data_IF_985098616663
#
_entry.id   IF_985098616663
#
_cell.length_a   1.000
_cell.length_b   1.000
_cell.length_c   1.000
_cell.angle_alpha   90.00
_cell.angle_beta   90.00
_cell.angle_gamma   90.00
#
_symmetry.space_group_name_H-M   'P 1'
#
loop_
_entity.id
_entity.type
_entity.pdbx_description
1 polymer ?
#
# COMPACT_ATOMS: atom_id res chain seq x y z
N UNK A 1 -3.16 -3.84 -22.31
CA UNK A 1 -4.23 -4.41 -20.99
C UNK A 1 -3.80 -3.31 -20.00
N UNK A 2 -5.27 -2.67 -19.36
CA UNK A 2 -4.84 -1.28 -18.29
C UNK A 2 -4.45 -2.59 -17.16
N UNK A 3 -3.28 -1.89 -15.94
CA UNK A 3 -3.61 -2.97 -14.83
C UNK A 3 -3.61 -1.61 -13.70
N UNK A 4 -5.18 -2.06 -13.17
CA UNK A 4 -5.18 -1.39 -11.90
C UNK A 4 -4.87 -1.05 -11.04
N UNK A 5 -4.43 0.25 -10.42
CA UNK A 5 -3.38 0.57 -9.36
C UNK A 5 -4.04 1.34 -8.79
N UNK A 6 -3.56 1.96 -7.23
CA UNK A 6 -3.48 3.19 -6.42
C UNK A 6 -2.36 2.37 -5.64
N UNK A 7 -1.93 3.94 -5.26
CA UNK A 7 -0.73 3.99 -4.00
C UNK A 7 -1.47 4.94 -3.17
N UNK A 8 -1.07 4.22 -1.19
CA UNK A 8 -2.29 4.94 -0.20
C UNK A 8 -0.77 5.73 0.26
N UNK A 9 -0.84 7.11 0.32
CA UNK A 9 0.26 7.64 1.10
C UNK A 9 -0.60 8.38 1.99
N UNK A 10 0.17 9.45 2.82
CA UNK A 10 0.35 10.33 3.33
C UNK A 10 0.94 11.59 3.98
N UNK A 11 0.55 12.38 4.97
CA UNK A 11 1.89 13.24 5.03
C UNK A 11 2.60 13.27 6.04
N UNK A 12 2.49 12.17 6.70
CA UNK A 12 3.36 11.85 7.82
C UNK A 12 2.91 10.16 8.40
N UNK A 13 3.89 9.50 9.68
CA UNK A 13 3.27 8.76 9.92
C UNK A 13 2.28 8.67 10.95
N UNK A 14 1.16 7.64 10.59
CA UNK A 14 -0.03 7.90 11.89
C UNK A 14 -1.41 8.33 11.46
N UNK A 15 -1.17 8.80 10.00
CA UNK A 15 -2.09 9.57 9.23
C UNK A 15 -3.48 8.96 9.01
N UNK A 16 -3.49 7.94 8.98
CA UNK A 16 -4.72 6.26 8.64
C UNK A 16 -4.77 6.01 7.15
N UNK A 17 -3.54 5.62 7.10
CA UNK A 17 -2.81 4.67 5.46
C UNK A 17 -3.65 3.30 5.87
N UNK A 18 -3.28 2.69 6.88
CA UNK A 18 -3.48 1.14 6.88
C UNK A 18 -5.16 1.08 7.46
N UNK A 19 -5.82 1.83 7.60
CA UNK A 19 -7.38 1.98 7.56
C UNK A 19 -7.71 2.04 6.82
N UNK A 20 -6.96 2.81 5.66
CA UNK A 20 -7.95 3.23 4.56
C UNK A 20 -7.57 1.82 3.84
N UNK A 21 -5.87 1.83 3.41
CA UNK A 21 -5.99 0.28 2.96
C UNK A 21 -6.80 -1.03 3.15
N UNK A 22 -6.45 -1.12 4.11
CA UNK A 22 -7.28 -2.17 4.90
C UNK A 22 -8.80 -2.25 4.47
N UNK A 23 -9.08 -1.33 4.80
CA UNK A 23 -10.69 -0.96 4.59
C UNK A 23 -11.46 -1.09 3.06
N UNK A 24 -10.39 -0.32 1.88
CA UNK A 24 -10.69 -0.88 0.44
C UNK A 24 -10.26 -2.12 0.38
N UNK A 25 -9.70 -2.52 0.51
CA UNK A 25 -8.96 -4.00 0.34
C UNK A 25 -10.07 -5.43 0.87
N UNK A 26 -10.77 -4.91 2.13
CA UNK A 26 -11.78 -5.82 2.85
C UNK A 26 -13.18 -5.15 2.01
N UNK A 27 -13.08 -4.17 1.48
CA UNK A 27 -14.83 -3.51 0.73
C UNK A 27 -14.70 -4.37 -0.18
N UNK A 28 -13.79 -4.55 -1.31
CA UNK A 28 -13.15 -4.58 -2.89
C UNK A 28 -13.71 -6.34 -2.60
N UNK A 29 -12.45 -6.93 -1.78
CA UNK A 29 -13.21 -8.43 -1.60
C UNK A 29 -14.48 -9.08 -1.36
N UNK A 30 -14.91 -8.34 -0.43
CA UNK A 30 -16.33 -8.42 0.31
C UNK A 30 -17.43 -8.69 -0.59
N UNK A 31 -16.65 -7.45 -1.51
CA UNK A 31 -17.63 -7.43 -3.11
C UNK A 31 -17.63 -8.10 -4.18
N UNK A 32 -16.62 -9.10 -3.72
CA UNK A 32 -16.39 -10.08 -5.00
C UNK A 32 -15.12 -9.59 -5.94
N UNK A 33 -14.44 -8.17 -6.02
CA UNK A 33 -13.22 -8.15 -6.34
C UNK A 33 -11.99 -8.66 -5.98
N UNK A 34 -11.51 -8.94 -7.14
CA UNK A 34 -10.22 -9.32 -6.73
C UNK A 34 -8.88 -8.21 -6.17
N UNK A 35 -8.21 -8.63 -5.54
CA UNK A 35 -7.48 -6.97 -4.80
C UNK A 35 -5.81 -7.69 -4.58
N UNK A 36 -4.73 -7.37 -5.22
CA UNK A 36 -3.48 -7.82 -4.76
C UNK A 36 -2.85 -6.78 -4.15
N UNK A 37 -2.53 -6.81 -2.25
CA UNK A 37 -1.89 -6.30 -1.89
C UNK A 37 -0.31 -5.82 -1.90
N UNK A 38 0.14 -4.48 -1.75
CA UNK A 38 1.78 -4.00 -1.82
C UNK A 38 1.31 -3.13 -0.57
N UNK A 39 2.84 -3.44 -0.07
CA UNK A 39 3.54 -2.75 0.95
C UNK A 39 4.68 -2.02 0.66
N UNK A 40 4.84 -0.60 0.30
CA UNK A 40 6.10 0.00 0.60
C UNK A 40 7.26 -0.39 1.39
N UNK A 41 8.86 -0.33 1.32
CA UNK A 41 9.40 -0.70 2.43
C UNK A 41 9.33 -2.21 3.18
N UNK A 42 10.02 -2.58 4.29
CA UNK A 42 10.50 -3.48 4.92
C UNK A 42 9.49 -3.63 6.07
N UNK A 43 7.80 -3.34 5.83
CA UNK A 43 7.34 -3.35 7.04
C UNK A 43 5.99 -5.02 7.15
N UNK A 44 6.76 -5.62 8.07
CA UNK A 44 6.17 -7.08 8.30
C UNK A 44 4.45 -6.98 8.51
N UNK A 45 4.05 -5.66 9.63
CA UNK A 45 3.12 -5.95 10.17
C UNK A 45 1.67 -5.30 9.48
N UNK A 46 2.02 -4.19 8.04
CA UNK A 46 1.04 -3.67 7.35
C UNK A 46 1.06 -4.08 6.95
N UNK A 47 2.17 -5.35 6.11
CA UNK A 47 1.91 -5.59 5.20
C UNK A 47 1.11 -7.47 5.22
N UNK A 48 1.06 -7.66 6.84
CA UNK A 48 0.03 -9.07 7.34
C UNK A 48 -1.57 -8.37 7.24
N UNK A 49 -1.52 -7.14 7.79
CA UNK A 49 -2.75 -6.92 8.07
C UNK A 49 -3.54 -6.18 6.33
N UNK A 50 -2.67 -6.17 5.53
CA UNK A 50 -3.44 -6.18 3.90
C UNK A 50 -3.25 -7.55 3.46
N UNK A 51 -2.09 -8.47 4.05
CA UNK A 51 -2.47 -9.96 3.53
C UNK A 51 -3.78 -10.57 4.19
N UNK A 52 -3.91 -9.93 5.29
CA UNK A 52 -5.19 -10.46 5.98
C UNK A 52 -6.77 -10.54 5.13
N UNK A 53 -6.75 -8.72 4.74
CA UNK A 53 -8.10 -8.31 4.22
C UNK A 53 -8.05 -8.75 2.94
N UNK A 54 -6.88 -9.00 2.11
CA UNK A 54 -7.17 -9.78 0.42
C UNK A 54 -7.06 -11.11 0.41
N UNK A 55 -6.74 -11.69 1.62
CA UNK A 55 -6.95 -13.45 1.74
C UNK A 55 -5.59 -13.80 0.64
N UNK A 56 -4.51 -13.06 0.71
CA UNK A 56 -4.24 -13.88 0.01
C UNK A 56 -2.34 -13.06 0.05
N UNK A 57 -1.17 -13.01 -0.26
CA UNK A 57 -0.12 -12.57 0.33
C UNK A 57 0.46 -10.86 -0.32
N UNK A 58 1.07 -10.59 0.62
CA UNK A 58 1.48 -9.16 0.33
C UNK A 58 3.23 -8.89 -0.14
N UNK A 59 3.34 -8.89 -1.17
CA UNK A 59 4.72 -8.13 -1.44
C UNK A 59 5.03 -7.04 -1.15
N UNK A 60 5.98 -7.06 -0.46
CA UNK A 60 7.45 -5.86 -0.07
C UNK A 60 7.45 -5.23 -1.77
N UNK A 61 7.34 -3.70 -1.60
CA UNK A 61 8.07 -3.03 -2.53
C UNK A 61 9.21 -2.22 -1.98
N UNK A 62 10.47 -2.49 -2.17
CA UNK A 62 11.83 -1.55 -1.01
C UNK A 62 12.67 -1.19 -2.21
N UNK A 63 12.37 -0.21 -2.54
CA UNK A 63 13.46 0.73 -3.13
C UNK A 63 14.81 1.24 -2.57
N UNK A 64 15.27 0.15 -1.23
CA UNK A 64 16.20 0.60 -0.51
C UNK A 64 17.09 -0.41 -0.46
N UNK A 65 16.43 -1.94 -0.32
CA UNK A 65 17.06 -2.51 -0.02
C UNK A 65 17.07 -3.22 -1.74
N UNK A 66 16.17 -2.92 -2.54
CA UNK A 66 16.24 -3.89 -3.78
C UNK A 66 16.20 -2.34 -4.94
N UNK A 67 17.28 -3.08 -5.72
CA UNK A 67 17.40 -1.76 -7.49
C UNK A 67 16.12 -1.95 -7.62
N UNK A 68 15.88 -0.11 -8.21
CA UNK A 68 14.02 0.69 -8.63
C UNK A 68 13.60 -0.86 -9.84
N UNK A 69 14.61 -1.62 -10.39
CA UNK A 69 14.23 -1.89 -11.96
C UNK A 69 13.45 -3.33 -11.20
N UNK A 70 14.41 -3.95 -10.38
CA UNK A 70 13.81 -5.31 -9.77
C UNK A 70 12.95 -5.12 -9.08
N UNK A 71 12.67 -4.05 -8.43
CA UNK A 71 11.03 -3.78 -7.69
C UNK A 71 10.20 -3.42 -8.09
N UNK A 72 10.16 -2.88 -9.78
CA UNK A 72 9.42 -2.92 -10.85
C UNK A 72 8.96 -4.51 -11.59
N UNK A 73 9.66 -5.22 -11.22
CA UNK A 73 9.94 -6.77 -12.26
C UNK A 73 8.86 -7.14 -10.95
N UNK A 74 9.12 -7.14 -10.13
CA UNK A 74 8.29 -7.82 -8.85
C UNK A 74 6.79 -7.70 -8.74
N UNK A 75 7.19 -6.01 -9.18
CA UNK A 75 5.55 -5.31 -9.04
C UNK A 75 5.31 -5.96 -10.38
N UNK A 76 5.01 -5.73 -11.64
CA UNK A 76 4.71 -6.68 -13.01
C UNK A 76 4.86 -8.14 -12.91
N UNK A 77 5.00 -8.84 -11.65
CA UNK A 77 5.09 -10.15 -11.82
C UNK A 77 3.93 -10.73 -10.81
N UNK A 78 3.38 -9.73 -10.09
CA UNK A 78 2.59 -10.07 -8.83
C UNK A 78 1.44 -9.21 -9.39
N UNK A 79 1.49 -8.17 -9.70
CA UNK A 79 0.03 -7.68 -9.82
C UNK A 79 -0.69 -8.35 -11.13
N UNK A 80 -2.09 -8.03 -11.44
CA UNK A 80 -2.86 -8.74 -12.14
C UNK A 80 -3.53 -7.59 -12.71
N UNK A 81 -4.15 -7.95 -13.81
CA UNK A 81 -4.98 -6.52 -15.15
C UNK A 81 -6.32 -6.78 -14.66
N UNK A 82 -6.87 -7.36 -14.32
CA UNK A 82 -8.40 -8.38 -13.30
C UNK A 82 -8.30 -7.62 -11.82
N UNK A 83 -7.42 -7.13 -11.54
CA UNK A 83 -7.70 -6.62 -10.28
C UNK A 83 -7.17 -5.31 -9.77
N UNK A 84 -7.91 -4.56 -8.31
CA UNK A 84 -6.83 -3.95 -8.00
C UNK A 84 -5.86 -4.02 -7.27
N UNK A 85 -4.68 -3.52 -7.90
CA UNK A 85 -3.38 -3.57 -7.40
C UNK A 85 -3.55 -2.22 -6.24
N UNK A 86 -3.57 -2.53 -5.21
CA UNK A 86 -3.41 -1.23 -3.67
C UNK A 86 -1.47 -1.15 -3.72
N UNK A 87 -0.94 -0.26 -3.60
CA UNK A 87 0.12 -0.08 -2.88
C UNK A 87 0.15 0.61 -1.50
N UNK A 88 0.31 0.20 -0.30
CA UNK A 88 0.56 1.26 0.65
C UNK A 88 2.07 1.84 0.74
N UNK A 89 1.77 2.62 1.21
CA UNK A 89 2.61 3.93 1.10
C UNK A 89 3.51 3.89 2.82
N UNK A 90 4.79 4.13 2.90
CA UNK A 90 5.44 4.11 4.58
C UNK A 90 5.52 5.89 4.81
N UNK A 91 5.31 6.14 5.83
CA UNK A 91 6.28 7.18 6.45
C UNK A 91 4.51 8.44 6.01
N UNK A 92 5.58 9.72 5.42
CA UNK A 92 4.78 10.56 4.37
C UNK A 92 5.08 10.29 2.76
N UNK A 93 4.77 11.18 2.24
CA UNK A 93 4.55 10.97 0.71
C UNK A 93 6.21 10.96 -0.15
N UNK A 94 6.85 12.18 0.59
CA UNK A 94 8.38 12.40 -0.02
C UNK A 94 9.28 12.09 1.36
N UNK A 95 8.92 11.50 2.35
CA UNK A 95 9.95 10.92 3.35
C UNK A 95 10.59 10.23 3.23
N UNK A 96 11.92 10.08 3.32
CA UNK A 96 13.06 8.51 2.90
C UNK A 96 14.02 8.85 4.50
N UNK A 97 14.93 7.91 3.60
CA UNK A 97 16.12 7.43 4.56
C UNK A 97 17.14 8.53 4.41
N UNK A 98 17.25 9.10 2.89
CA UNK A 98 18.81 9.83 2.15
C UNK A 98 17.87 11.27 2.13
N UNK A 99 18.25 12.09 2.18
CA UNK A 99 18.06 14.19 1.90
C UNK A 99 17.47 13.77 0.28
N UNK A 100 17.58 13.29 -0.46
CA UNK A 100 17.18 13.45 -1.57
C UNK A 100 16.04 12.68 -2.15
N UNK A 101 15.64 12.12 -1.36
CA UNK A 101 14.11 11.27 -1.48
C UNK A 101 14.02 9.86 -2.25
N UNK A 102 14.88 9.36 -2.41
CA UNK A 102 15.31 8.60 -3.24
C UNK A 102 14.48 6.95 -2.94
N UNK A 103 14.03 7.40 -1.88
CA UNK A 103 13.54 5.99 -1.33
C UNK A 103 12.19 5.96 -1.20
N UNK A 104 11.51 7.27 -1.03
CA UNK A 104 10.10 7.70 -0.57
C UNK A 104 9.24 6.92 -1.07
N UNK A 105 7.64 7.21 -1.01
CA UNK A 105 6.61 6.76 -1.99
C UNK A 105 6.40 7.23 -2.84
N UNK A 106 6.39 8.59 -2.79
CA UNK A 106 6.85 9.49 -4.12
C UNK A 106 7.39 8.54 -5.20
N UNK A 107 8.67 9.00 -5.43
CA UNK A 107 9.73 7.72 -6.11
C UNK A 107 8.93 6.71 -6.36
N UNK A 108 8.89 5.86 -5.60
CA UNK A 108 8.09 4.35 -5.76
C UNK A 108 6.35 4.77 -6.42
N UNK A 109 5.98 5.40 -6.27
CA UNK A 109 4.24 6.31 -7.09
C UNK A 109 4.51 6.03 -8.46
N UNK A 110 5.99 7.24 -9.06
CA UNK A 110 6.78 7.13 -9.86
C UNK A 110 6.93 6.16 -11.09
N UNK A 111 7.85 5.35 -10.40
CA UNK A 111 8.33 4.19 -10.98
C UNK A 111 7.14 3.20 -11.27
N UNK A 112 6.30 3.40 -10.71
CA UNK A 112 4.90 2.37 -10.97
C UNK A 112 4.17 3.46 -11.44
N UNK A 113 4.50 3.91 -12.20
CA UNK A 113 3.28 5.48 -12.95
C UNK A 113 1.83 4.96 -11.97
N UNK A 114 1.82 5.08 -10.87
CA UNK A 114 0.23 4.20 -9.93
C UNK A 114 -0.35 6.17 -9.86
N UNK A 115 -0.93 6.13 -9.27
CA UNK A 115 -2.24 7.80 -9.44
C UNK A 115 -1.92 7.26 -7.01
N UNK A 116 -2.05 8.76 -7.16
CA UNK A 116 -1.51 8.62 -5.41
C UNK A 116 -3.09 9.22 -4.69
N UNK A 117 -3.63 8.52 -3.84
CA UNK A 117 -4.54 9.17 -3.11
C UNK A 117 -3.93 9.32 -1.47
N UNK A 118 -4.24 10.21 -0.90
CA UNK A 118 -3.78 10.94 0.60
C UNK A 118 -4.41 10.52 1.11
N UNK A 119 -3.97 9.80 2.48
CA UNK A 119 -4.56 10.39 3.73
C UNK A 119 -4.40 11.11 4.34
N UNK A 120 -4.88 12.44 4.89
CA UNK A 120 -4.41 13.17 5.82
C UNK A 120 -5.00 13.79 6.86
N UNK A 121 -4.07 13.94 8.08
CA UNK A 121 -4.98 13.87 9.64
C UNK A 121 -5.19 15.57 9.27
N UNK A 122 -6.64 15.49 9.63
CA UNK A 122 -7.30 17.32 9.60
C UNK A 122 -7.32 17.49 11.06
N UNK A 123 -6.89 16.96 12.04
CA UNK A 123 -6.92 17.50 13.65
C UNK A 123 -6.50 19.29 13.71
N UNK A 124 -7.60 20.07 13.90
CA UNK A 124 -7.08 21.00 14.50
C UNK A 124 -6.66 22.17 12.96
N UNK A 125 -7.01 21.18 12.02
CA UNK A 125 -6.80 22.48 10.62
C UNK A 125 -7.87 22.48 9.82
N UNK A 126 -7.82 23.32 8.63
CA UNK A 126 -9.02 23.77 8.33
C UNK A 126 -8.21 24.48 7.00
N UNK A 127 -7.83 25.62 6.37
CA UNK A 127 -7.57 26.19 5.28
C UNK A 127 -6.53 26.15 4.85
N UNK A 128 -5.37 25.96 5.87
CA UNK A 128 -4.18 25.51 6.12
C UNK A 128 -3.98 23.96 5.36
N UNK A 129 -4.92 22.79 5.82
CA UNK A 129 -5.12 22.22 4.73
C UNK A 129 -4.30 21.93 3.67
N UNK A 130 -5.32 22.85 2.76
CA UNK A 130 -5.43 23.03 1.06
C UNK A 130 -4.10 23.46 1.22
N UNK A 131 -3.22 24.77 1.79
CA UNK A 131 -1.80 25.26 1.40
C UNK A 131 -0.91 24.26 1.67
N UNK A 132 -0.95 22.62 2.31
CA UNK A 132 0.17 21.75 2.82
C UNK A 132 0.01 21.34 1.45
N UNK A 133 -1.70 20.22 0.93
CA UNK A 133 -1.80 19.89 -0.23
C UNK A 133 -1.34 20.19 -1.84
N UNK A 134 -1.43 21.64 -1.46
CA UNK A 134 -0.91 22.24 -2.60
C UNK A 134 0.60 22.74 -2.73
N UNK A 135 1.10 22.54 -1.56
CA UNK A 135 2.98 22.48 -1.78
C UNK A 135 3.11 21.07 -2.12
N UNK A 136 2.21 20.04 -1.27
CA UNK A 136 2.74 18.88 -1.95
C UNK A 136 2.71 18.42 -3.35
N UNK A 137 1.57 18.82 -4.04
CA UNK A 137 1.46 18.82 -5.47
C UNK A 137 2.71 19.35 -6.46
N UNK A 138 2.82 20.62 -5.57
CA UNK A 138 3.88 21.54 -6.55
C UNK A 138 5.40 21.30 -6.40
N UNK A 139 5.87 20.50 -5.19
CA UNK A 139 7.26 19.70 -4.53
C UNK A 139 7.13 18.94 -5.58
N UNK A 140 6.74 18.10 -6.23
CA UNK A 140 6.75 17.53 -7.23
C UNK A 140 6.04 17.17 -8.42
N UNK A 141 5.67 18.01 -9.69
CA UNK A 141 4.93 17.69 -10.43
C UNK A 141 4.94 16.19 -11.11
N UNK A 142 5.62 15.75 -10.71
CA UNK A 142 5.91 13.87 -11.61
C UNK A 142 4.73 13.29 -10.53
N UNK A 143 4.34 13.38 -9.69
CA UNK A 143 3.01 12.37 -8.92
C UNK A 143 1.97 12.84 -8.78
N UNK A 144 1.08 11.53 -9.48
CA UNK A 144 -0.04 12.17 -9.64
C UNK A 144 -0.68 11.61 -8.47
N UNK A 145 -0.93 13.00 -7.92
CA UNK A 145 -2.04 13.22 -6.57
C UNK A 145 -3.23 13.46 -7.21
N UNK A 146 -4.35 12.18 -7.02
CA UNK A 146 -5.61 12.49 -7.92
C UNK A 146 -6.74 12.59 -6.74
N UNK A 147 -6.51 12.52 -5.61
CA UNK A 147 -7.51 12.23 -4.41
C UNK A 147 -6.62 12.45 -2.87
N UNK A 148 -7.71 13.10 -2.15
CA UNK A 148 -7.56 13.29 -0.71
C UNK A 148 -8.43 12.41 0.45
N UNK A 149 -8.45 11.65 1.31
CA UNK A 149 -8.87 11.27 2.44
C UNK A 149 -9.18 11.96 3.17
N UNK A 150 -10.05 12.42 4.33
CA UNK A 150 -9.60 13.73 5.19
C UNK A 150 -9.98 12.79 6.33
N UNK A 151 -8.49 12.26 7.44
CA UNK A 151 -9.02 11.82 8.57
C UNK A 151 -9.06 12.98 9.85
N UNK A 152 -9.95 12.16 10.93
CA UNK A 152 -9.98 12.48 12.31
C UNK A 152 -10.66 14.22 12.12
N UNK A 153 -11.80 14.06 11.37
CA UNK A 153 -12.58 15.17 10.87
C UNK A 153 -13.60 15.53 11.90
N UNK A 154 -13.70 16.77 12.71
CA UNK A 154 -14.41 17.10 14.31
C UNK A 154 -15.71 17.01 13.94
N UNK A 155 -16.17 17.36 12.99
CA UNK A 155 -18.16 17.29 12.37
C UNK A 155 -17.96 17.64 10.95
N UNK A 156 -19.61 17.92 10.97
CA UNK A 156 -19.90 17.85 9.08
C UNK A 156 -19.11 19.38 8.99
N UNK A 157 -18.96 20.62 9.52
CA UNK A 157 -18.81 21.69 9.34
C UNK A 157 -17.79 21.57 9.47
N UNK A 158 -16.64 21.30 9.65
CA UNK A 158 -15.23 21.08 9.68
C UNK A 158 -15.01 20.47 8.41
N UNK A 159 -15.47 19.59 8.04
CA UNK A 159 -15.44 18.37 6.72
C UNK A 159 -15.76 19.52 5.54
N UNK A 160 -16.89 20.32 5.24
CA UNK A 160 -17.56 21.33 4.11
C UNK A 160 -16.42 22.21 4.09
N UNK A 161 -15.62 22.94 5.37
CA UNK A 161 -14.78 23.97 4.92
C UNK A 161 -13.82 23.15 4.63
N UNK A 162 -12.55 22.11 5.10
CA UNK A 162 -12.18 21.05 4.50
C UNK A 162 -11.94 21.14 3.01
N UNK A 163 -13.12 20.62 2.52
CA UNK A 163 -13.64 19.64 1.29
C UNK A 163 -13.73 21.13 0.25
N UNK A 164 -14.15 22.55 0.38
CA UNK A 164 -13.74 23.72 -0.39
C UNK A 164 -13.12 24.30 -0.62
N UNK A 165 -12.25 24.16 0.18
CA UNK A 165 -11.13 24.94 0.51
C UNK A 165 -9.69 23.58 -0.44
N UNK A 166 -9.49 22.68 -0.53
CA UNK A 166 -8.73 21.77 -1.02
C UNK A 166 -9.23 21.77 -2.68
N UNK A 167 -10.66 21.41 -3.02
CA UNK A 167 -10.98 21.44 -3.64
C UNK A 167 -11.09 22.50 -4.76
N UNK A 168 -11.20 23.78 -4.23
CA UNK A 168 -11.08 25.00 -4.90
C UNK A 168 -9.70 25.91 -5.10
N UNK A 169 -8.61 24.58 -4.25
CA UNK A 169 -7.46 25.65 -4.39
C UNK A 169 -6.47 24.51 -4.71
N UNK A 170 -6.49 23.30 -4.69
CA UNK A 170 -5.46 22.47 -5.32
C UNK A 170 -5.94 21.46 -6.26
N UNK A 171 -7.65 21.70 -6.55
CA UNK A 171 -7.94 20.78 -7.74
C UNK A 171 -7.87 19.38 -6.92
N UNK A 172 -7.77 19.11 -6.49
CA UNK A 172 -7.95 17.69 -5.70
C UNK A 172 -9.18 17.15 -5.07
N UNK A 173 -10.26 16.25 -5.59
CA UNK A 173 -10.91 15.38 -5.61
C UNK A 173 -11.13 15.05 -3.95
N UNK A 174 -11.93 15.64 -2.94
CA UNK A 174 -12.01 14.93 -1.70
C UNK A 174 -13.10 13.86 -1.79
N UNK A 175 -12.49 12.26 -1.46
CA UNK A 175 -12.91 11.33 -1.73
C UNK A 175 -13.48 10.68 -0.44
N UNK A 176 -13.36 11.52 0.68
CA UNK A 176 -14.00 10.87 2.14
C UNK A 176 -13.58 11.54 3.00
N UNK A 177 -14.16 11.11 4.37
CA UNK A 177 -13.70 11.80 5.66
C UNK A 177 -14.23 10.99 6.32
N UNK A 178 -12.85 10.17 7.33
CA UNK A 178 -13.26 9.73 8.28
C UNK A 178 -13.36 10.69 9.75
N UNK A 179 -14.42 10.21 10.71
CA UNK A 179 -14.40 10.96 11.77
C UNK A 179 -13.39 10.93 12.86
N UNK A 180 -13.22 11.67 13.62
CA UNK A 180 -11.95 11.24 14.65
C UNK A 180 -12.83 9.95 15.77
N UNK A 181 -12.15 8.45 15.82
CA UNK A 181 -12.23 7.60 16.16
C UNK A 181 -12.41 7.51 18.12
N UNK A 182 -12.93 7.14 18.49
CA UNK A 182 -12.79 6.67 20.33
C UNK A 182 -11.93 5.37 19.78
N UNK A 183 -11.62 4.88 21.47
CA UNK A 183 -10.68 3.67 21.61
C UNK A 183 -11.99 2.05 21.45
N UNK A 184 -13.13 2.75 21.50
CA UNK A 184 -14.29 1.68 21.19
C UNK A 184 -14.52 1.31 20.34
N UNK A 185 -14.49 2.23 19.07
CA UNK A 185 -14.81 2.20 17.43
C UNK A 185 -13.55 1.86 16.81
N UNK A 186 -12.40 1.76 17.40
CA UNK A 186 -10.94 1.09 16.36
C UNK A 186 -9.87 0.92 17.56
N UNK A 187 -9.10 -0.31 17.31
CA UNK A 187 -8.15 -0.43 18.45
C UNK A 187 -6.94 0.27 17.69
N UNK A 188 -6.52 1.43 17.00
CA UNK A 188 -5.37 1.58 16.50
C UNK A 188 -4.37 1.36 16.73
N UNK A 189 -4.18 1.38 18.43
CA UNK A 189 -2.89 1.37 18.82
C UNK A 189 -2.44 0.26 18.38
N UNK A 190 -3.06 -0.84 18.20
CA UNK A 190 -2.91 -2.39 18.15
C UNK A 190 -2.53 -2.90 17.00
N UNK A 191 -2.92 -2.15 15.59
CA UNK A 191 -2.37 -2.22 14.39
C UNK A 191 -1.23 -2.13 13.83
N UNK A 192 -0.40 -1.19 14.10
CA UNK A 192 0.85 -0.68 13.73
C UNK A 192 1.86 -1.46 14.75
N UNK A 193 1.28 -2.18 15.51
CA UNK A 193 1.93 -2.76 16.84
C UNK A 193 1.77 -4.21 17.03
N UNK A 194 0.66 -4.72 16.69
CA UNK A 194 0.78 -6.53 16.42
C UNK A 194 0.14 -7.13 15.34
N UNK A 195 0.93 -8.00 15.06
CA UNK A 195 0.79 -8.94 13.75
C UNK A 195 -0.52 -9.47 13.69
N UNK A 196 -0.58 -9.75 12.38
CA UNK A 196 -2.51 -9.60 12.38
C UNK A 196 -2.73 -11.08 12.18
N UNK A 197 -1.93 -12.09 12.14
CA UNK A 197 -2.01 -13.92 12.18
C UNK A 197 -2.20 -14.31 14.33
N UNK A 198 -1.69 -13.45 14.41
CA UNK A 198 -1.92 -13.87 16.36
C UNK A 198 -3.45 -13.50 16.58
N UNK A 199 -4.14 -12.92 16.13
CA UNK A 199 -5.63 -12.77 17.06
C UNK A 199 -6.56 -13.08 16.46
N UNK A 200 -7.81 -14.09 16.52
CA UNK A 200 -9.14 -14.23 15.98
C UNK A 200 -9.29 -12.75 15.21
N UNK A 201 -9.30 -12.07 15.77
CA UNK A 201 -10.37 -10.49 15.91
C UNK A 201 -9.71 -9.82 14.71
N UNK A 202 -8.11 -9.94 13.97
CA UNK A 202 -8.01 -9.32 13.17
C UNK A 202 -9.10 -9.06 11.71
N UNK A 203 -9.50 -10.74 11.35
CA UNK A 203 -10.84 -11.01 10.62
C UNK A 203 -11.40 -10.05 10.85
N UNK A 204 -12.59 -9.81 12.26
CA UNK A 204 -13.47 -9.13 12.23
C UNK A 204 -12.81 -7.32 11.80
N UNK A 205 -11.58 -7.09 12.55
CA UNK A 205 -11.20 -6.03 12.42
C UNK A 205 -11.23 -5.16 10.85
N UNK A 206 -10.50 -6.31 10.18
CA UNK A 206 -10.52 -5.66 8.61
C UNK A 206 -11.63 -5.64 8.07
N UNK A 207 -12.80 -6.52 8.37
CA UNK A 207 -14.42 -6.17 7.52
C UNK A 207 -14.99 -4.94 8.41
N UNK A 208 -14.70 -4.89 9.92
CA UNK A 208 -14.90 -3.52 10.29
C UNK A 208 -14.64 -2.41 9.59
N UNK A 209 -12.90 -2.70 9.18
CA UNK A 209 -12.52 -1.09 8.34
C UNK A 209 -13.05 -1.28 7.07
N UNK A 210 -13.51 -2.39 6.21
CA UNK A 210 -14.19 -2.65 5.13
C UNK A 210 -15.96 -1.69 5.32
N UNK A 211 -16.25 -1.99 6.20
CA UNK A 211 -17.39 -1.32 6.62
C UNK A 211 -17.64 0.03 6.60
N UNK A 212 -16.55 0.71 7.81
CA UNK A 212 -15.75 1.97 7.48
C UNK A 212 -15.85 2.69 6.26
N UNK A 213 -14.93 2.04 5.73
CA UNK A 213 -14.48 2.47 4.28
C UNK A 213 -15.53 2.82 3.21
N UNK A 214 -16.79 1.97 3.34
CA UNK A 214 -17.77 2.13 2.37
C UNK A 214 -18.52 3.34 3.18
N UNK A 215 -18.86 3.37 4.14
CA UNK A 215 -19.55 4.53 4.76
C UNK A 215 -19.22 5.89 4.70
N UNK A 216 -17.46 5.75 4.34
CA UNK A 216 -17.36 7.25 4.83
C UNK A 216 -16.43 7.67 3.34
N UNK A 217 -15.93 6.63 2.56
CA UNK A 217 -15.19 7.11 1.70
C UNK A 217 -16.02 6.74 -0.13
N UNK A 218 -15.92 7.12 -1.28
CA UNK A 218 -16.55 7.20 -1.99
C UNK A 218 -15.50 6.11 -2.94
N UNK A 219 -15.92 4.73 -2.60
CA UNK A 219 -14.83 3.20 -3.31
C UNK A 219 -15.09 3.32 -4.50
N UNK A 220 -16.19 4.02 -5.02
CA UNK A 220 -16.17 3.65 -6.66
C UNK A 220 -15.43 4.64 -7.55
N UNK A 221 -15.23 6.07 -6.91
CA UNK A 221 -14.30 7.16 -7.30
C UNK A 221 -12.52 6.93 -7.16
N UNK A 222 -12.66 5.86 -6.02
CA UNK A 222 -11.20 5.40 -5.87
C UNK A 222 -10.80 4.67 -7.14
N UNK A 223 -11.76 3.16 -7.50
CA UNK A 223 -11.69 2.61 -8.30
C UNK A 223 -11.55 3.28 -9.52
N UNK A 224 -12.28 4.27 -10.03
CA UNK A 224 -12.18 5.08 -11.40
C UNK A 224 -10.38 5.17 -11.47
N UNK A 225 -10.10 6.39 -10.27
CA UNK A 225 -8.93 6.60 -9.87
C UNK A 225 -7.47 5.23 -10.38
N UNK A 226 -7.86 4.34 -9.70
CA UNK A 226 -6.93 3.02 -9.94
C UNK A 226 -7.30 2.29 -11.18
N UNK A 227 -7.99 2.13 -12.00
CA UNK A 227 -8.38 2.08 -13.38
C UNK A 227 -7.67 2.67 -14.38
N UNK A 228 -7.30 4.03 -13.84
CA UNK A 228 -6.53 5.16 -15.16
C UNK A 228 -5.62 5.31 -15.64
N UNK A 229 -4.22 4.42 -14.93
CA UNK A 229 -2.96 4.64 -15.36
C UNK A 229 -2.87 3.51 -16.52
N UNK A 230 -1.51 4.03 -16.91
CA UNK A 230 -0.66 3.63 -18.30
C UNK A 230 0.25 2.37 -17.27
N UNK A 231 0.17 1.57 -18.41
CA UNK A 231 1.50 0.60 -17.63
C UNK A 231 2.78 0.99 -17.32
N UNK A 232 3.38 0.86 -16.44
CA UNK A 232 4.89 1.03 -16.05
C UNK A 232 5.34 0.10 -17.39
N UNK A 233 6.94 0.67 -17.15
CA UNK A 233 7.42 -0.11 -18.82
C UNK A 233 8.99 -0.67 -18.43
N UNK A 234 8.85 -1.82 -18.84
CA UNK A 234 10.31 -2.55 -17.63
C UNK A 234 11.52 -1.78 -18.16
N UNK A 235 12.19 -1.71 -16.99
CA UNK A 235 13.25 -0.89 -16.98
C UNK A 235 14.60 -1.48 -17.51
N UNK A 236 15.88 -1.39 -18.01
CA UNK A 236 16.51 -2.68 -17.49
C UNK A 236 17.42 -2.57 -16.07
N UNK A 237 17.20 -3.31 -15.54
CA UNK A 237 18.35 -3.60 -14.29
C UNK A 237 19.74 -3.32 -14.17
N UNK A 238 20.65 -2.84 -13.36
CA UNK A 238 21.92 -3.03 -12.93
C UNK A 238 22.35 -4.48 -12.56
N UNK A 239 21.57 -5.46 -12.56
CA UNK A 239 21.84 -6.90 -11.69
C UNK A 239 20.10 -7.63 -11.54
N UNK A 240 20.18 -8.17 -12.49
CA UNK A 240 19.56 -9.31 -12.43
C UNK A 240 18.81 -10.24 -11.36
N UNK A 241 17.99 -9.67 -11.04
CA UNK A 241 16.70 -10.61 -10.74
C UNK A 241 15.83 -10.60 -12.33
N UNK A 242 16.30 -9.85 -13.24
CA UNK A 242 15.22 -9.63 -14.63
C UNK A 242 15.56 -11.44 -14.86
N UNK A 243 16.10 -12.25 -15.12
CA UNK A 243 16.83 -13.59 -14.76
C UNK A 243 17.55 -14.15 -14.10
N UNK A 244 16.34 -14.41 -13.05
CA UNK A 244 17.03 -15.30 -12.63
C UNK A 244 16.61 -16.86 -13.24
N UNK A 245 17.57 -16.88 -14.79
CA UNK A 245 17.81 -18.33 -14.81
C UNK A 245 18.95 -19.15 -14.04
N UNK A 246 18.19 -19.28 -13.00
CA UNK A 246 18.88 -20.41 -12.40
C UNK A 246 18.92 -21.49 -13.55
N UNK A 247 20.10 -21.03 -14.00
CA UNK A 247 20.46 -22.23 -14.89
C UNK A 247 20.26 -23.87 -14.38
N UNK A 248 19.14 -24.63 -15.07
CA UNK A 248 19.55 -25.21 -13.88
C UNK A 248 20.43 -25.98 -13.70
N UNK A 249 21.18 -25.56 -12.94
CA UNK A 249 22.46 -26.75 -12.31
C UNK A 249 22.34 -27.96 -12.39
N UNK A 250 22.60 -28.56 -13.80
CA UNK A 250 22.32 -30.09 -14.15
C UNK A 250 22.64 -30.65 -13.05
N UNK A 251 21.46 -31.01 -12.53
CA UNK A 251 21.35 -31.83 -11.05
C UNK A 251 21.59 -33.66 -11.48
N UNK A 252 22.91 -33.65 -11.88
CA UNK A 252 23.43 -34.93 -11.53
C UNK A 252 22.91 -35.41 -9.46
N UNK A 253 22.15 -36.06 -9.68
CA UNK A 253 21.78 -36.67 -8.62
C UNK A 253 22.04 -36.01 -7.02
N UNK A 254 21.91 -34.98 -6.87
CA UNK A 254 22.41 -34.88 -6.15
C UNK A 254 20.98 -34.61 -4.90
N UNK A 255 20.98 -34.94 -4.05
CA UNK A 255 19.74 -35.05 -3.00
C UNK A 255 19.22 -33.30 -2.85
N UNK A 256 18.10 -32.82 -3.33
CA UNK A 256 17.74 -31.33 -3.11
C UNK A 256 17.31 -31.42 -1.58
N UNK A 257 17.99 -30.12 -0.96
CA UNK A 257 18.23 -29.76 -0.15
C UNK A 257 16.91 -29.41 0.53
N UNK A 258 16.75 -30.18 1.83
CA UNK A 258 15.57 -29.72 2.67
C UNK A 258 15.46 -28.84 3.45
N UNK A 259 14.80 -27.67 3.48
CA UNK A 259 15.15 -26.60 4.20
C UNK A 259 13.58 -26.56 5.29
N UNK A 260 13.80 -26.48 6.48
CA UNK A 260 12.43 -26.32 7.32
C UNK A 260 12.57 -24.62 7.52
N UNK A 261 11.30 -24.34 7.58
CA UNK A 261 11.18 -23.06 7.55
C UNK A 261 10.11 -23.26 8.67
N UNK A 262 10.43 -22.58 10.29
CA UNK A 262 9.38 -22.51 11.42
C UNK A 262 8.45 -21.55 10.92
N UNK A 263 7.31 -21.67 11.65
CA UNK A 263 6.35 -20.48 11.06
C UNK A 263 5.41 -21.07 12.41
N UNK A 264 5.16 -20.44 13.18
CA UNK A 264 4.15 -19.90 14.06
C UNK A 264 3.66 -18.75 14.36
N UNK A 265 3.29 -17.91 15.72
CA UNK A 265 2.83 -16.95 16.16
C UNK A 265 3.97 -16.07 15.96
N UNK A 266 5.31 -16.59 16.43
CA UNK A 266 6.64 -15.81 17.22
C UNK A 266 7.53 -15.71 15.93
N UNK A 267 7.16 -16.69 14.74
CA UNK A 267 8.05 -16.63 13.63
C UNK A 267 7.10 -16.64 12.27
N UNK A 268 7.10 -15.45 11.90
CA UNK A 268 6.14 -15.52 11.24
C UNK A 268 6.49 -14.11 10.17
N UNK A 269 7.73 -13.64 9.97
CA UNK A 269 8.22 -12.44 9.51
C UNK A 269 8.96 -13.14 8.37
N UNK A 270 8.47 -13.53 7.31
CA UNK A 270 9.35 -13.86 5.73
C UNK A 270 8.27 -13.28 5.19
N UNK A 271 9.52 -12.83 3.94
CA UNK A 271 9.00 -12.44 2.47
C UNK A 271 8.94 -13.59 1.36
N UNK A 272 7.68 -13.68 1.12
CA UNK A 272 7.05 -14.69 0.09
C UNK A 272 7.60 -15.23 -0.79
N UNK A 273 8.84 -14.04 -1.51
CA UNK A 273 9.90 -13.94 -2.50
C UNK A 273 10.62 -15.05 -1.75
N UNK A 274 11.12 -14.54 -0.74
CA UNK A 274 12.63 -15.47 -0.51
C UNK A 274 12.28 -17.42 -0.37
N UNK A 275 11.18 -17.44 0.01
CA UNK A 275 10.60 -19.18 0.36
C UNK A 275 10.20 -19.18 -1.12
N UNK A 276 9.63 -18.41 -2.02
CA UNK A 276 9.78 -19.22 -3.71
C UNK A 276 11.08 -18.94 -3.78
N UNK A 277 12.10 -18.39 -4.00
CA UNK A 277 13.14 -18.36 -4.40
C UNK A 277 14.13 -19.72 -4.28
N UNK A 278 13.81 -20.18 -2.95
CA UNK A 278 14.36 -21.32 -2.34
C UNK A 278 13.86 -22.66 -2.86
N UNK A 279 12.74 -22.21 -3.12
CA UNK A 279 11.67 -23.30 -3.88
C UNK A 279 12.25 -23.11 -5.41
N UNK A 280 12.45 -22.48 -6.01
CA UNK A 280 12.81 -21.88 -7.40
C UNK A 280 14.07 -22.54 -7.57
N UNK A 281 15.24 -22.55 -6.99
CA UNK A 281 16.39 -22.99 -6.70
C UNK A 281 16.45 -24.40 -6.05
N UNK A 282 15.70 -25.25 -6.40
CA UNK A 282 15.64 -26.62 -6.04
C UNK A 282 15.36 -27.13 -4.91
N UNK A 283 15.09 -26.03 -3.67
CA UNK A 283 14.99 -26.86 -2.33
C UNK A 283 13.45 -27.60 -2.54
N UNK A 284 13.46 -28.38 -1.30
CA UNK A 284 12.38 -28.91 -0.62
C UNK A 284 12.14 -27.91 0.52
N UNK A 285 10.66 -27.10 0.71
CA UNK A 285 10.48 -26.33 2.25
C UNK A 285 9.32 -26.79 2.76
#
# INVERSE_FOLDING_TARGET
>A
MALPRITISGLCGGSGKTILSVGLIAAWTASGQSVVPFKKGPDYIDAGWLAQAAGRPCSNLDTFLVDPADTLALFLRRARPESFNIIEGNRGLFDSIDIEGTTSTAELAKLLVSPVVLVVDCTKTTRTMAALLMGCSHFDPQVDVRGVVLNRVANSRHEEKLRVNIERYCGIAVLGAFPKFTRDDFPERHMGLVPAPEHQWAVDAAARMGELVKKHVDIDRVADIARSPLIPEPRPGKGGLGELRLEALDAAESSRPVVGVVRDSAFQFYYPENLEALTAAGAEI
#
